data_IF_647757291772
#
_entry.id   IF_647757291772
#
_cell.length_a   1.000
_cell.length_b   1.000
_cell.length_c   1.000
_cell.angle_alpha   90.00
_cell.angle_beta   90.00
_cell.angle_gamma   90.00
#
_symmetry.space_group_name_H-M   'P 1'
#
loop_
_entity.id
_entity.type
_entity.pdbx_description
1 polymer ?
#
# COMPACT_ATOMS: atom_id res chain seq x y z
N UNK A 1 -6.38 11.18 -16.02
CA UNK A 1 -5.12 11.44 -16.02
C UNK A 1 -4.21 10.47 -15.12
N UNK A 2 -3.04 9.63 -15.18
CA UNK A 2 -2.56 8.99 -14.52
C UNK A 2 -1.61 9.03 -13.58
N UNK A 3 -1.81 9.60 -12.13
CA UNK A 3 -1.20 9.90 -11.34
C UNK A 3 1.06 8.76 -11.55
N UNK A 4 1.66 10.41 -11.74
CA UNK A 4 3.15 9.23 -11.95
C UNK A 4 3.92 10.13 -10.80
N UNK A 5 5.10 9.49 -10.86
CA UNK A 5 6.20 10.58 -9.80
C UNK A 5 6.38 11.63 -10.12
N UNK A 6 6.49 12.38 -9.50
CA UNK A 6 6.13 14.24 -8.95
C UNK A 6 4.72 14.53 -8.73
N UNK A 7 3.69 13.75 -9.19
CA UNK A 7 2.12 14.73 -8.73
C UNK A 7 2.20 14.30 -7.37
N UNK A 8 0.94 14.94 -7.26
CA UNK A 8 0.66 15.31 -5.69
C UNK A 8 -0.41 13.43 -5.84
N UNK A 9 -0.25 12.85 -4.53
CA UNK A 9 -1.07 11.78 -4.26
C UNK A 9 -2.72 12.08 -4.10
N UNK A 10 -3.24 11.30 -5.25
CA UNK A 10 -4.89 11.30 -4.64
C UNK A 10 -5.20 10.95 -3.40
N UNK A 11 -5.84 12.03 -2.84
CA UNK A 11 -6.46 11.71 -1.25
C UNK A 11 -7.20 10.27 -1.53
N UNK A 12 -7.31 9.64 -0.89
CA UNK A 12 -7.96 8.45 -0.35
C UNK A 12 -8.61 8.60 1.46
N UNK A 13 -9.77 7.93 1.56
CA UNK A 13 -10.22 8.08 3.16
C UNK A 13 -10.80 6.26 3.15
N UNK A 14 -10.22 5.65 3.72
CA UNK A 14 -10.90 3.93 3.47
C UNK A 14 -10.41 3.11 5.46
N UNK A 15 -10.93 2.33 5.05
CA UNK A 15 -11.57 1.64 6.21
C UNK A 15 -10.56 0.22 6.15
N UNK A 16 -10.10 -0.19 7.17
CA UNK A 16 -9.23 -1.69 7.64
C UNK A 16 -10.02 -2.87 7.50
N UNK A 17 -9.39 -3.95 7.41
CA UNK A 17 -9.93 -4.98 7.59
C UNK A 17 -10.31 -5.05 8.91
N UNK A 18 -9.79 -4.36 10.04
CA UNK A 18 -9.81 -4.26 11.54
C UNK A 18 -10.52 -2.83 11.94
N UNK A 19 -11.24 -2.37 10.89
CA UNK A 19 -12.45 -0.83 11.21
C UNK A 19 -11.22 -0.21 11.66
N UNK A 20 -9.96 0.40 11.49
CA UNK A 20 -9.25 1.67 11.44
C UNK A 20 -9.88 2.39 10.12
N UNK A 21 -10.69 3.55 10.37
CA UNK A 21 -10.03 4.56 9.47
C UNK A 21 -9.13 4.82 9.34
N UNK A 22 -8.66 5.01 7.65
CA UNK A 22 -7.16 5.57 7.23
C UNK A 22 -7.08 6.56 6.08
N UNK A 23 -6.90 7.72 6.38
CA UNK A 23 -7.03 8.46 5.79
C UNK A 23 -5.59 9.28 5.04
N UNK A 24 -5.29 9.08 3.91
CA UNK A 24 -3.90 9.46 3.46
C UNK A 24 -3.53 11.05 3.35
N UNK A 25 -4.36 12.31 3.47
CA UNK A 25 -3.90 13.24 4.29
C UNK A 25 -3.31 13.32 5.71
N UNK A 26 -3.82 12.30 6.60
CA UNK A 26 -3.76 12.85 7.84
C UNK A 26 -2.14 12.10 7.73
N UNK A 27 -1.73 11.51 6.68
CA UNK A 27 -0.47 10.66 7.09
C UNK A 27 1.12 12.05 6.57
N UNK A 28 0.55 13.11 6.10
CA UNK A 28 1.43 14.19 5.71
C UNK A 28 2.70 14.49 7.19
N UNK A 29 3.94 14.56 6.65
CA UNK A 29 4.91 14.14 7.21
C UNK A 29 5.55 12.83 7.92
N UNK A 30 4.55 11.74 7.21
CA UNK A 30 5.31 10.68 7.08
C UNK A 30 5.73 10.26 5.34
N UNK A 31 6.44 9.60 5.09
CA UNK A 31 6.98 8.34 4.29
C UNK A 31 5.93 7.65 4.14
N UNK A 32 4.62 7.48 3.11
CA UNK A 32 4.02 6.27 3.00
C UNK A 32 4.39 4.95 1.40
N UNK A 33 4.40 3.87 2.15
CA UNK A 33 4.61 2.66 1.37
C UNK A 33 3.33 2.23 1.66
N UNK A 34 2.46 2.31 -0.52
CA UNK A 34 1.19 1.67 -0.41
C UNK A 34 1.65 0.52 -1.25
N UNK A 35 0.88 -0.80 -1.13
CA UNK A 35 0.60 -1.50 -2.02
C UNK A 35 -0.97 -1.83 -2.73
N UNK A 36 -1.37 -1.59 -4.03
CA UNK A 36 -2.54 -2.02 -4.49
C UNK A 36 -2.67 -2.86 -5.04
N UNK A 37 -3.27 -3.91 -4.12
CA UNK A 37 -3.49 -5.59 -4.32
C UNK A 37 -5.03 -6.02 -5.06
N UNK A 38 -5.14 -6.99 -5.05
CA UNK A 38 -6.03 -7.91 -5.33
C UNK A 38 -5.76 -9.13 -4.56
N UNK A 39 -6.83 -10.01 -5.22
CA UNK A 39 -6.71 -11.27 -4.63
C UNK A 39 -6.07 -12.29 -5.85
N UNK A 40 -4.92 -12.19 -5.28
CA UNK A 40 -3.82 -13.17 -6.28
C UNK A 40 -2.83 -13.88 -5.30
N UNK A 41 -1.84 -14.64 -6.26
CA UNK A 41 -0.81 -15.19 -5.27
C UNK A 41 0.32 -14.06 -5.97
N UNK A 42 0.66 -13.20 -6.81
CA UNK A 42 1.86 -11.90 -6.60
C UNK A 42 1.27 -11.17 -5.78
N UNK A 43 -0.06 -10.79 -5.52
CA UNK A 43 -0.07 -9.86 -4.31
C UNK A 43 0.20 -10.03 -2.79
N UNK A 44 -0.06 -11.98 -2.86
CA UNK A 44 0.13 -11.78 -1.28
C UNK A 44 2.09 -11.86 -1.21
N UNK A 45 2.50 -12.06 -2.26
CA UNK A 45 4.10 -12.18 -2.17
C UNK A 45 4.20 -10.85 -1.83
N UNK A 46 4.10 -9.78 -2.36
CA UNK A 46 4.61 -8.54 -2.47
C UNK A 46 4.22 -8.23 -0.99
N UNK A 47 3.05 -8.60 -0.53
CA UNK A 47 2.50 -7.97 0.72
C UNK A 47 3.55 -8.73 1.96
N UNK A 48 4.41 -10.53 1.67
CA UNK A 48 5.28 -10.55 2.15
C UNK A 48 6.40 -9.66 2.17
N UNK A 49 6.52 -9.57 1.14
CA UNK A 49 7.93 -8.59 1.20
C UNK A 49 7.70 -6.81 1.71
N UNK A 50 6.67 -6.67 2.11
CA UNK A 50 6.42 -5.53 3.51
C UNK A 50 6.60 -5.72 4.09
N UNK A 51 5.83 -7.25 5.06
CA UNK A 51 6.69 -7.68 6.06
C UNK A 51 7.84 -7.49 6.26
N UNK A 52 8.87 -7.69 5.44
CA UNK A 52 10.52 -7.86 5.31
C UNK A 52 10.79 -6.46 5.48
N UNK A 53 10.57 -5.32 4.45
CA UNK A 53 10.31 -3.92 4.79
C UNK A 53 9.97 -3.47 6.60
N UNK A 54 8.76 -3.72 6.99
CA UNK A 54 8.28 -3.52 8.29
C UNK A 54 9.53 -3.95 9.25
N UNK A 55 9.64 -5.43 9.36
CA UNK A 55 10.92 -5.79 10.02
C UNK A 55 12.18 -5.11 10.11
N UNK A 56 12.10 -4.26 8.80
CA UNK A 56 13.83 -3.45 8.73
C UNK A 56 13.94 -2.41 9.09
N UNK A 57 12.47 -1.53 9.31
CA UNK A 57 12.43 -0.12 8.87
C UNK A 57 11.49 0.69 10.04
N UNK A 58 10.95 -0.38 11.26
CA UNK A 58 10.34 0.21 12.27
C UNK A 58 10.45 1.71 12.48
N UNK A 59 9.60 2.43 12.05
CA UNK A 59 9.96 4.00 12.04
C UNK A 59 8.26 4.82 12.66
N UNK A 60 8.45 5.63 13.06
CA UNK A 60 7.05 6.35 13.31
C UNK A 60 6.96 7.73 12.57
N UNK A 61 8.03 7.54 11.06
CA UNK A 61 8.23 8.55 10.27
C UNK A 61 7.91 7.52 8.90
N UNK A 62 7.52 6.08 8.84
CA UNK A 62 6.92 5.05 7.75
C UNK A 62 5.41 5.12 8.54
N UNK A 63 4.83 5.50 7.19
CA UNK A 63 3.76 4.11 7.13
C UNK A 63 3.37 3.48 6.05
N UNK A 64 2.92 2.05 6.63
CA UNK A 64 2.85 0.87 5.22
C UNK A 64 1.69 0.68 5.15
N UNK A 65 1.26 0.91 4.21
CA UNK A 65 -0.40 0.18 3.94
C UNK A 65 -0.20 -0.80 3.02
N UNK A 66 -1.66 -1.81 2.65
CA UNK A 66 -1.97 -2.32 1.74
C UNK A 66 -3.68 -1.56 1.83
N UNK A 67 -4.07 -1.95 0.21
CA UNK A 67 -5.22 -1.79 -0.28
C UNK A 67 -5.74 -2.76 -0.94
N UNK A 68 -6.40 -3.22 -0.63
CA UNK A 68 -7.40 -4.07 -1.57
C UNK A 68 -8.13 -3.18 -2.56
N UNK A 69 -7.83 -2.96 -3.94
CA UNK A 69 -8.20 -2.19 -5.12
C UNK A 69 -9.50 -2.97 -5.80
N UNK A 70 -9.56 -3.94 -6.01
CA UNK A 70 -10.24 -4.32 -6.33
C UNK A 70 -12.15 -4.77 -6.35
N UNK A 71 -12.65 -4.43 -5.23
CA UNK A 71 -13.61 -4.07 -4.90
C UNK A 71 -14.12 -5.35 -3.98
N UNK A 72 -13.14 -6.12 -3.65
CA UNK A 72 -13.83 -7.50 -2.86
C UNK A 72 -14.51 -7.04 -1.23
N UNK A 73 -14.92 -7.70 -1.09
CA UNK A 73 -15.66 -8.25 0.51
C UNK A 73 -14.76 -7.63 1.52
N UNK A 74 -14.76 -7.28 2.87
CA UNK A 74 -13.90 -7.42 3.65
C UNK A 74 -14.12 -8.77 4.19
N UNK A 75 -15.13 -9.77 3.94
CA UNK A 75 -14.87 -11.26 4.60
C UNK A 75 -14.24 -12.31 3.52
N UNK A 76 -14.29 -11.56 2.38
CA UNK A 76 -13.37 -12.52 1.04
C UNK A 76 -11.80 -11.72 1.20
N UNK A 77 -11.73 -10.58 1.43
CA UNK A 77 -9.91 -10.09 1.96
C UNK A 77 -9.71 -10.82 3.18
N UNK A 78 -10.50 -11.17 4.13
CA UNK A 78 -10.27 -11.56 5.77
C UNK A 78 -9.73 -12.83 5.37
N UNK A 79 -10.68 -13.83 4.76
CA UNK A 79 -10.34 -15.08 4.09
C UNK A 79 -8.61 -15.17 3.99
N UNK A 80 -8.48 -13.97 2.56
CA UNK A 80 -7.50 -14.15 1.53
C UNK A 80 -6.13 -14.19 2.78
N UNK A 81 -6.20 -13.65 3.56
CA UNK A 81 -5.28 -12.57 4.60
C UNK A 81 -5.32 -14.26 5.35
N UNK A 82 -6.18 -14.88 5.77
CA UNK A 82 -5.70 -16.02 7.01
C UNK A 82 -5.08 -17.49 6.11
N UNK A 83 -5.38 -17.32 4.90
CA UNK A 83 -4.36 -18.25 4.01
C UNK A 83 -2.94 -17.95 3.97
N UNK A 84 -2.42 -16.41 3.71
CA UNK A 84 -0.64 -16.07 4.33
C UNK A 84 -0.03 -17.23 5.02
N UNK A 85 1.45 -17.61 5.06
CA UNK A 85 2.19 -18.07 5.33
C UNK A 85 2.77 -17.19 6.78
N UNK A 86 2.26 -16.21 7.19
CA UNK A 86 2.30 -15.23 7.99
C UNK A 86 1.00 -14.17 8.30
N UNK A 87 1.16 -13.32 9.06
CA UNK A 87 0.07 -12.23 9.40
C UNK A 87 1.01 -11.02 8.80
N UNK A 88 -0.18 -10.41 7.85
CA UNK A 88 0.48 -9.20 7.63
C UNK A 88 1.17 -7.70 8.88
N UNK A 89 2.14 -7.25 8.92
CA UNK A 89 2.12 -6.13 9.79
C UNK A 89 1.86 -5.22 9.77
N UNK A 90 0.94 -4.74 9.17
CA UNK A 90 0.62 -3.22 8.31
C UNK A 90 -0.72 -3.31 8.15
N UNK A 91 -1.64 -2.38 7.95
CA UNK A 91 -2.77 -2.00 8.08
C UNK A 91 -3.48 -2.22 6.65
N UNK A 92 -4.28 -3.42 6.44
CA UNK A 92 -5.20 -3.53 5.08
C UNK A 92 -5.88 -3.22 4.95
N UNK A 93 -6.62 -2.08 3.89
CA UNK A 93 -7.25 -1.32 3.91
C UNK A 93 -8.48 -2.25 2.37
N UNK A 94 -9.76 -1.24 2.76
CA UNK A 94 -10.85 -2.05 1.85
C UNK A 94 -11.41 -1.09 0.99
N UNK A 95 -11.26 -1.15 -0.41
CA UNK A 95 -11.53 -0.24 -1.38
C UNK A 95 -12.71 -0.69 -2.26
N UNK A 96 -14.46 -0.63 -1.25
CA UNK A 96 -15.19 -1.28 -2.22
C UNK A 96 -15.85 -0.79 -3.18
N UNK A 97 -15.76 0.31 -3.55
CA UNK A 97 -15.93 0.99 -5.00
C UNK A 97 -15.16 1.33 -5.83
N UNK A 98 -14.06 0.35 -5.20
CA UNK A 98 -12.75 0.83 -6.67
C UNK A 98 -12.04 1.93 -6.75
N UNK A 99 -12.64 3.08 -5.82
CA UNK A 99 -12.12 4.77 -6.17
C UNK A 99 -10.32 4.88 -6.02
N UNK A 100 -9.91 4.14 -5.32
CA UNK A 100 -8.34 3.89 -5.23
C UNK A 100 -8.08 3.28 -6.39
N UNK A 101 -8.30 2.54 -7.24
CA UNK A 101 -8.36 1.66 -8.60
C UNK A 101 -8.70 2.76 -9.36
N UNK A 102 -9.15 3.39 -9.42
CA UNK A 102 -9.67 4.62 -10.52
C UNK A 102 -9.12 5.95 -10.62
N UNK A 103 -8.91 6.44 -9.36
CA UNK A 103 -8.32 7.37 -9.03
C UNK A 103 -7.03 7.67 -9.47
N UNK A 104 -6.09 5.98 -9.28
CA UNK A 104 -4.92 6.03 -9.67
C UNK A 104 -4.24 5.12 -11.07
N UNK A 105 -5.69 5.00 -11.15
CA UNK A 105 -5.82 4.38 -12.93
C UNK A 105 -4.93 3.18 -12.87
N UNK A 106 -5.33 2.54 -11.74
CA UNK A 106 -4.23 1.12 -11.58
C UNK A 106 -4.04 0.30 -13.24
N UNK A 107 -3.25 -0.80 -13.79
CA UNK A 107 -3.15 -1.53 -14.41
C UNK A 107 -2.90 -2.82 -14.10
N UNK A 108 -1.08 -2.56 -13.21
CA UNK A 108 -1.04 -3.64 -12.89
C UNK A 108 -1.07 -4.17 -11.45
N UNK A 109 -0.83 -5.20 -11.30
CA UNK A 109 -1.32 -6.54 -10.06
C UNK A 109 -0.53 -6.91 -9.63
N UNK A 110 0.42 -6.29 -8.29
CA UNK A 110 0.52 -5.50 -8.06
C UNK A 110 0.63 -4.17 -8.04
N UNK A 111 0.45 -3.12 -7.78
CA UNK A 111 0.97 -1.83 -7.75
C UNK A 111 1.88 -1.25 -6.93
N UNK A 112 2.84 -0.77 -6.68
CA UNK A 112 3.37 -0.60 -5.48
C UNK A 112 3.49 1.29 -5.99
N UNK A 113 3.19 1.70 -4.40
CA UNK A 113 3.68 3.10 -4.41
C UNK A 113 4.95 3.68 -3.54
N UNK A 114 5.64 5.00 -3.57
CA UNK A 114 6.28 5.59 -2.89
C UNK A 114 5.98 6.81 -2.45
N UNK A 115 5.34 7.18 -1.65
CA UNK A 115 4.95 8.63 -1.17
C UNK A 115 5.83 9.37 -0.58
N UNK A 116 6.48 10.47 -0.19
CA UNK A 116 6.99 11.22 0.60
C UNK A 116 6.65 12.13 1.33
N UNK A 117 7.23 12.67 2.23
CA UNK A 117 6.43 13.18 3.59
C UNK A 117 5.16 14.48 3.09
N UNK A 118 5.83 15.20 1.72
CA UNK A 118 4.80 16.07 0.95
C UNK A 118 3.89 15.49 0.69
N UNK A 119 3.89 14.17 0.49
CA UNK A 119 2.35 13.73 -0.11
C UNK A 119 2.92 13.40 -1.43
N UNK A 120 3.99 13.48 -2.04
CA UNK A 120 4.34 13.90 -3.71
C UNK A 120 4.95 11.98 -3.99
N UNK A 121 4.16 11.62 -4.80
CA UNK A 121 4.90 10.18 -5.60
C UNK A 121 6.26 10.03 -5.72
N UNK A 122 6.92 9.29 -5.22
CA UNK A 122 8.53 9.11 -5.57
C UNK A 122 8.69 7.76 -6.48
N UNK A 123 7.91 7.30 -6.27
CA UNK A 123 7.86 5.19 -6.97
C UNK A 123 6.56 5.33 -7.27
N UNK A 124 6.42 4.36 -8.58
CA UNK A 124 5.40 4.05 -8.95
C UNK A 124 5.50 2.57 -10.01
N UNK A 125 5.68 1.53 -9.13
CA UNK A 125 6.04 0.14 -10.20
C UNK A 125 5.18 -1.05 -9.84
N UNK A 126 5.17 -1.98 -10.80
CA UNK A 126 4.72 -3.20 -10.73
C UNK A 126 4.82 -4.33 -9.43
N UNK A 127 6.30 -3.87 -8.98
CA UNK A 127 6.41 -5.10 -8.39
C UNK A 127 8.01 -4.83 -7.72
N UNK A 128 8.41 -4.72 -6.68
CA UNK A 128 9.74 -4.97 -5.75
C UNK A 128 10.25 -5.15 -4.82
N UNK A 129 11.01 -6.12 -4.48
CA UNK A 129 11.45 -6.84 -3.52
C UNK A 129 12.00 -5.68 -2.64
N UNK A 130 11.96 -6.47 -1.23
CA UNK A 130 11.87 -6.01 0.17
C UNK A 130 13.41 -4.92 -0.07
N UNK A 131 14.50 -5.38 -0.15
CA UNK A 131 16.10 -4.89 -0.37
C UNK A 131 15.63 -3.53 -0.74
N UNK A 132 15.52 -3.47 -2.15
CA UNK A 132 15.58 -2.27 -3.08
C UNK A 132 14.24 -1.62 -2.94
N UNK A 133 13.27 -1.49 -1.72
CA UNK A 133 12.55 -1.18 -1.49
C UNK A 133 13.03 -0.10 0.11
N UNK A 134 13.70 -0.88 0.82
CA UNK A 134 14.48 -0.32 2.16
C UNK A 134 15.46 0.26 1.66
N UNK A 135 16.07 0.33 0.43
CA UNK A 135 17.62 0.51 0.02
C UNK A 135 16.40 2.51 -0.45
N UNK A 136 15.67 2.21 -0.96
CA UNK A 136 14.81 3.71 -1.40
C UNK A 136 14.55 4.51 -0.42
N UNK A 137 13.16 3.79 0.45
CA UNK A 137 12.81 3.92 1.90
C UNK A 137 13.79 5.03 2.64
N UNK A 138 14.72 4.22 2.76
CA UNK A 138 16.19 5.26 3.32
C UNK A 138 16.60 6.71 2.86
N UNK A 139 16.39 6.80 1.63
CA UNK A 139 16.64 8.03 1.33
C UNK A 139 15.63 8.90 1.85
N UNK A 140 14.14 8.78 1.99
CA UNK A 140 13.22 9.60 1.96
C UNK A 140 13.26 9.77 3.86
N UNK A 141 13.53 9.07 4.36
CA UNK A 141 13.45 8.78 5.94
C UNK A 141 14.54 9.86 7.10
#
# INVERSE_FOLDING_TARGET
>A
KVPIVGDAAPNFSLTSVDDKKVNLADLKGKVVLIGMFHICVPCMKQALEFNKVQAQLSSDKLAILGINTSGDSKAAVMKYLKGFPENVKFSYLIDPDQSVHKNYSQRDMPTVLIIDSNGIIQARVPWVGADQLVKFLKKLL
#
